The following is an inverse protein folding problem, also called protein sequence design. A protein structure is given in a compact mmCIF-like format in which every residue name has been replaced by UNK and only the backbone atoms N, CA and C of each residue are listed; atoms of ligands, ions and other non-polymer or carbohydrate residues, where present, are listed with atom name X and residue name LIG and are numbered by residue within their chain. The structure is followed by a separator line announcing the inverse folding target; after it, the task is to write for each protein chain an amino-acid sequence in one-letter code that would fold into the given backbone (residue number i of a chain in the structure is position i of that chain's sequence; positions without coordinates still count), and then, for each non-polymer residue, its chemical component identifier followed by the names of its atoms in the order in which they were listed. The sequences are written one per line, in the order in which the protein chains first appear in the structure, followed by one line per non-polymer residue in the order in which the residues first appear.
data_IF_616646885609
#
_entry.id   IF_616646885609
#
_cell.length_a   1.000
_cell.length_b   1.000
_cell.length_c   1.000
_cell.angle_alpha   90.00
_cell.angle_beta   90.00
_cell.angle_gamma   90.00
#
_symmetry.space_group_name_H-M   'P 1'
#
loop_
_entity.id
_entity.type
_entity.pdbx_description
1 polymer ?
#
# COMPACT_ATOMS: atom_id res chain seq x y z
N UNK A 1 34.44 6.54 9.45
CA UNK A 1 33.86 8.29 9.60
C UNK A 1 32.32 7.54 10.35
N UNK A 2 31.74 8.59 10.81
CA UNK A 2 30.70 8.32 11.29
C UNK A 2 29.59 9.07 9.87
N UNK A 3 29.09 8.03 9.41
CA UNK A 3 27.84 8.44 8.41
C UNK A 3 26.70 9.22 9.12
N UNK A 4 26.50 10.57 8.40
CA UNK A 4 26.07 11.55 8.50
C UNK A 4 24.60 11.02 9.12
N UNK A 5 24.25 11.76 10.48
CA UNK A 5 23.01 11.07 11.01
C UNK A 5 21.62 11.05 9.68
N UNK A 6 21.30 9.98 9.36
CA UNK A 6 20.25 9.73 8.31
C UNK A 6 19.37 10.57 9.25
N UNK A 7 18.45 11.09 8.51
CA UNK A 7 17.40 11.55 8.99
C UNK A 7 16.18 10.58 8.90
N UNK A 8 15.94 10.35 9.95
CA UNK A 8 14.76 9.52 10.12
C UNK A 8 13.55 9.98 10.32
N UNK A 9 12.38 9.76 9.32
CA UNK A 9 11.05 10.09 9.54
C UNK A 9 10.41 9.54 10.26
N UNK A 10 8.85 10.04 11.42
CA UNK A 10 8.49 9.38 11.87
C UNK A 10 6.91 9.19 11.67
N UNK A 11 6.40 8.03 11.98
CA UNK A 11 5.02 8.06 10.98
C UNK A 11 4.35 8.92 10.90
N UNK A 12 4.04 9.97 11.24
CA UNK A 12 3.56 10.95 11.29
C UNK A 12 4.14 11.91 10.66
N UNK A 13 5.21 12.14 10.44
CA UNK A 13 5.91 13.04 9.26
C UNK A 13 5.80 12.24 7.89
N UNK A 14 6.24 10.75 7.62
CA UNK A 14 5.82 10.52 6.52
C UNK A 14 4.17 10.35 6.06
N UNK A 15 3.41 10.44 6.95
CA UNK A 15 1.54 10.43 6.34
C UNK A 15 1.59 11.98 6.05
N UNK A 16 2.14 12.89 6.72
CA UNK A 16 2.22 13.94 6.36
C UNK A 16 2.81 14.38 5.11
N UNK A 17 3.97 13.67 5.28
CA UNK A 17 4.47 13.95 3.43
C UNK A 17 3.67 13.52 2.21
N UNK A 18 3.18 12.58 2.28
CA UNK A 18 2.53 11.26 1.25
C UNK A 18 1.43 12.37 0.75
N UNK A 19 0.64 12.98 2.28
CA UNK A 19 -0.44 13.72 1.59
C UNK A 19 -0.33 14.80 0.58
N UNK A 20 0.85 15.63 0.83
CA UNK A 20 1.52 16.47 0.14
C UNK A 20 1.99 16.22 -1.28
N UNK A 21 2.36 14.55 -1.30
CA UNK A 21 3.39 13.88 -2.57
C UNK A 21 2.27 14.26 -4.11
N UNK A 22 2.56 14.20 -5.28
CA UNK A 22 2.22 13.90 -6.34
C UNK A 22 2.65 12.18 -7.13
N UNK A 23 4.09 11.41 -6.06
CA UNK A 23 4.59 10.20 -6.11
C UNK A 23 3.89 9.89 -4.92
N UNK A 24 3.54 8.04 -5.32
CA UNK A 24 3.99 7.17 -3.91
C UNK A 24 5.21 6.89 -3.42
N UNK A 25 4.82 6.77 -1.70
CA UNK A 25 6.46 6.73 -1.02
C UNK A 25 5.86 5.42 -0.08
N UNK A 26 6.63 4.57 -0.04
CA UNK A 26 6.59 3.36 1.10
C UNK A 26 7.27 4.28 2.04
N UNK A 27 7.18 3.73 3.48
CA UNK A 27 8.04 3.76 4.36
C UNK A 27 7.91 2.30 5.47
N UNK A 28 9.69 2.25 5.66
CA UNK A 28 9.92 1.25 5.95
C UNK A 28 11.03 1.93 7.46
N UNK A 29 10.62 1.58 8.38
CA UNK A 29 11.93 1.96 9.77
C UNK A 29 12.23 3.21 9.63
N UNK A 30 11.48 4.12 9.35
CA UNK A 30 11.97 5.34 9.40
C UNK A 30 12.13 6.04 7.94
N UNK A 31 12.41 5.13 7.27
CA UNK A 31 13.33 5.80 5.40
C UNK A 31 11.93 5.92 4.88
N UNK A 32 12.13 7.05 4.20
CA UNK A 32 10.65 7.47 3.08
C UNK A 32 11.27 6.92 1.85
N UNK A 33 10.68 5.89 1.16
CA UNK A 33 11.02 5.03 0.12
C UNK A 33 10.44 5.57 -1.29
N UNK A 34 10.71 6.10 -2.71
CA UNK A 34 10.37 6.51 -3.65
C UNK A 34 9.69 5.29 -4.25
N UNK A 35 8.59 4.70 -4.69
CA UNK A 35 8.46 3.96 -5.64
C UNK A 35 8.90 4.14 -7.59
N UNK A 36 8.87 2.73 -7.72
CA UNK A 36 9.36 2.73 -9.08
C UNK A 36 8.05 3.01 -10.00
N UNK A 37 8.21 3.66 -10.89
CA UNK A 37 6.76 3.53 -11.99
C UNK A 37 6.35 2.05 -12.03
N UNK A 38 4.94 1.69 -12.67
CA UNK A 38 4.95 0.45 -13.77
C UNK A 38 4.60 0.25 -15.01
N UNK A 39 5.16 -0.94 -15.64
CA UNK A 39 5.12 -0.76 -17.06
C UNK A 39 4.00 -1.19 -17.17
N UNK A 40 3.30 -0.76 -18.89
CA UNK A 40 1.97 -0.80 -18.88
C UNK A 40 1.40 -2.42 -18.61
N UNK A 41 3.10 -3.32 -19.23
CA UNK A 41 2.12 -4.63 -19.03
C UNK A 41 2.33 -5.08 -17.51
N UNK A 42 2.97 -4.75 -16.40
CA UNK A 42 2.79 -5.03 -15.16
C UNK A 42 1.38 -4.49 -14.59
N UNK A 43 0.77 -3.37 -14.71
CA UNK A 43 -0.61 -3.20 -14.70
C UNK A 43 -1.54 -3.80 -14.97
N UNK A 44 -1.31 -4.25 -16.81
CA UNK A 44 -1.98 -5.62 -17.20
C UNK A 44 -2.61 -6.57 -16.47
N UNK A 45 -1.37 -7.25 -16.02
CA UNK A 45 -1.16 -8.11 -14.84
C UNK A 45 -1.83 -8.12 -13.59
N UNK A 46 -1.45 -6.65 -12.96
CA UNK A 46 -2.13 -7.12 -11.67
C UNK A 46 -3.40 -6.94 -12.20
N UNK A 47 -4.00 -5.61 -13.18
CA UNK A 47 -5.74 -5.56 -13.50
C UNK A 47 -6.34 -7.34 -14.04
N UNK A 48 -5.32 -8.17 -14.34
CA UNK A 48 -6.64 -9.08 -14.78
C UNK A 48 -6.46 -10.29 -13.15
N UNK A 49 -5.58 -10.03 -12.24
CA UNK A 49 -5.33 -10.71 -10.99
C UNK A 49 -6.37 -10.25 -10.39
N UNK A 50 -6.40 -8.86 -10.03
CA UNK A 50 -7.74 -8.43 -9.58
C UNK A 50 -9.21 -8.79 -10.21
N UNK A 51 -8.93 -8.89 -11.26
CA UNK A 51 -10.46 -9.04 -11.73
C UNK A 51 -10.68 -10.66 -11.44
N UNK A 52 -9.72 -11.41 -11.44
CA UNK A 52 -9.78 -13.01 -11.39
C UNK A 52 -10.44 -13.34 -9.63
N UNK A 53 -9.44 -12.34 -8.85
CA UNK A 53 -10.12 -13.02 -7.98
C UNK A 53 -11.47 -12.01 -7.43
N UNK A 54 -11.55 -11.16 -7.82
CA UNK A 54 -12.84 -10.64 -7.82
C UNK A 54 -14.02 -10.98 -8.17
N UNK A 55 -13.91 -11.79 -9.17
CA UNK A 55 -15.48 -12.88 -9.68
C UNK A 55 -15.14 -14.49 -8.81
N UNK A 56 -13.57 -14.56 -8.53
CA UNK A 56 -14.06 -15.81 -7.42
C UNK A 56 -14.18 -15.49 -6.32
N UNK A 57 -14.15 -14.69 -5.49
CA UNK A 57 -14.75 -13.99 -4.45
C UNK A 57 -16.27 -13.68 -5.00
N UNK A 58 -16.64 -13.69 -5.53
CA UNK A 58 -18.18 -13.08 -5.70
C UNK A 58 -18.88 -14.93 -6.13
N UNK A 59 -18.23 -15.74 -6.53
CA UNK A 59 -18.40 -16.99 -7.02
C UNK A 59 -19.28 -17.90 -5.67
N UNK A 60 -17.92 -17.33 -4.98
CA UNK A 60 -17.85 -18.49 -3.51
C UNK A 60 -18.49 -17.69 -2.73
N UNK A 61 -18.97 -16.46 -2.60
CA UNK A 61 -19.67 -15.29 -2.00
C UNK A 61 -18.61 -15.28 -0.71
N UNK A 62 -17.61 -15.21 -0.95
CA UNK A 62 -16.34 -14.65 -0.06
C UNK A 62 -16.47 -13.44 0.09
N UNK A 63 -16.31 -13.12 1.86
CA UNK A 63 -16.27 -11.88 1.92
C UNK A 63 -14.76 -10.31 1.72
N UNK A 64 -14.73 -10.91 0.63
CA UNK A 64 -12.94 -10.71 0.64
C UNK A 64 -12.85 -9.57 -1.00
N UNK A 65 -11.81 -8.76 -0.48
CA UNK A 65 -11.80 -7.19 -1.70
C UNK A 65 -10.69 -7.60 -2.27
N UNK A 66 -10.10 -7.25 -3.62
CA UNK A 66 -8.89 -7.27 -4.20
C UNK A 66 -8.73 -5.86 -4.25
N UNK A 67 -7.75 -5.33 -4.45
CA UNK A 67 -7.22 -3.84 -4.07
C UNK A 67 -5.95 -3.61 -4.85
N UNK A 68 -5.62 -2.46 -5.59
CA UNK A 68 -4.97 -2.60 -6.77
C UNK A 68 -3.77 -1.35 -5.90
N UNK A 69 -2.46 -1.18 -6.32
CA UNK A 69 -1.47 -0.38 -6.02
C UNK A 69 -1.55 0.78 -5.14
N UNK A 70 -3.03 1.43 -5.45
CA UNK A 70 -3.32 2.83 -4.55
C UNK A 70 -3.74 2.52 -3.33
N UNK A 71 -3.53 1.51 -2.53
CA UNK A 71 -3.99 1.03 -1.46
C UNK A 71 -2.77 0.86 -0.45
N UNK A 72 -2.70 1.94 0.20
CA UNK A 72 -1.70 2.29 1.51
C UNK A 72 -1.83 1.16 2.82
N UNK A 73 -0.81 0.20 2.45
CA UNK A 73 -1.31 -0.83 3.45
C UNK A 73 -0.17 -0.46 4.50
N UNK A 74 -1.18 -0.65 6.02
CA UNK A 74 -0.57 -0.69 7.21
C UNK A 74 -0.34 -1.88 7.65
N UNK A 75 1.14 -2.00 8.13
CA UNK A 75 1.77 -3.21 8.35
C UNK A 75 1.60 -3.20 9.97
N UNK A 76 2.60 -1.70 10.45
CA UNK A 76 2.84 -1.45 11.72
C UNK A 76 2.98 -0.46 11.94
N UNK A 77 3.32 0.43 13.05
CA UNK A 77 3.75 2.31 13.01
C UNK A 77 4.82 2.53 12.39
N UNK A 78 5.83 1.29 11.83
CA UNK A 78 6.94 1.79 11.19
C UNK A 78 7.21 1.13 9.95
N UNK A 79 5.75 0.67 9.35
CA UNK A 79 5.62 0.38 7.98
C UNK A 79 4.29 0.22 7.01
N UNK A 80 4.84 1.42 6.09
CA UNK A 80 3.80 0.92 5.28
C UNK A 80 3.85 0.81 3.48
N UNK A 81 3.11 0.48 3.10
CA UNK A 81 3.16 -0.33 1.66
C UNK A 81 2.58 -0.19 0.87
N UNK A 82 2.60 0.20 -0.66
CA UNK A 82 1.85 0.04 -1.88
C UNK A 82 1.62 -1.25 -2.31
N UNK A 83 1.56 -2.15 -2.03
CA UNK A 83 1.56 -3.91 -3.20
C UNK A 83 0.78 -3.49 -4.08
N UNK A 84 1.57 -4.15 -5.39
CA UNK A 84 0.38 -4.34 -6.48
C UNK A 84 -0.49 -4.71 -6.24
N UNK A 85 -1.11 -5.70 -5.79
CA UNK A 85 -2.55 -6.50 -5.24
C UNK A 85 -2.50 -6.52 -3.91
N UNK A 86 -3.40 -5.98 -3.14
CA UNK A 86 -3.95 -6.82 -2.02
C UNK A 86 -4.90 -7.13 -1.39
N UNK A 87 -5.49 -7.72 -0.69
CA UNK A 87 -6.66 -8.86 -0.29
C UNK A 87 -6.78 -8.61 0.90
N UNK A 88 -8.59 -8.19 1.28
CA UNK A 88 -8.77 -7.83 2.44
C UNK A 88 -10.22 -8.62 2.82
N UNK A 89 -10.43 -9.58 4.02
CA UNK A 89 -11.81 -10.32 3.71
C UNK A 89 -12.10 -9.59 5.30
N UNK A 90 -13.72 -9.79 4.64
CA UNK A 90 -14.36 -8.90 6.10
C UNK A 90 -14.55 -7.25 5.86
N UNK A 91 -14.44 -6.62 7.26
CA UNK A 91 -14.31 -5.32 7.03
C UNK A 91 -13.03 -4.51 6.70
N UNK A 92 -12.94 -4.04 5.82
CA UNK A 92 -11.83 -3.23 5.74
C UNK A 92 -11.58 -1.84 6.71
N UNK A 93 -9.99 -1.92 7.41
CA UNK A 93 -9.86 -1.03 8.24
C UNK A 93 -9.38 0.15 7.87
N UNK A 94 -9.63 1.27 7.21
CA UNK A 94 -9.25 1.79 6.65
C UNK A 94 -9.87 3.40 7.57
N UNK A 95 -8.51 4.46 8.01
CA UNK A 95 -8.21 5.92 8.73
C UNK A 95 -8.74 6.43 8.06
N UNK A 96 -8.45 8.15 8.50
CA UNK A 96 -8.77 9.12 8.21
C UNK A 96 -7.20 9.22 6.97
N UNK A 97 -6.36 9.12 7.02
CA UNK A 97 -4.96 9.07 5.99
C UNK A 97 -4.83 7.76 5.10
N UNK A 98 -5.91 7.20 4.88
CA UNK A 98 -6.74 5.96 3.79
C UNK A 98 -5.82 4.93 4.22
N UNK A 99 -5.30 5.02 4.93
CA UNK A 99 -4.48 3.44 5.27
C UNK A 99 -5.01 2.22 5.62
N UNK A 100 -4.88 1.16 4.80
CA UNK A 100 -5.57 -0.07 5.38
C UNK A 100 -4.83 -1.15 5.83
N UNK A 101 -5.35 -1.29 7.00
CA UNK A 101 -4.81 -2.97 8.02
C UNK A 101 -5.38 -3.72 7.73
N UNK A 102 -4.91 -4.91 8.02
CA UNK A 102 -5.19 -6.44 8.09
C UNK A 102 -6.08 -6.94 6.58
N UNK A 103 -4.48 -7.06 5.71
CA UNK A 103 -5.38 -7.26 4.52
C UNK A 103 -5.49 -9.09 4.83
#
# INVERSE_FOLDING_TARGET
MALPALNLFSPEEYLEYEERSQDRHEYYDGHIIAMAGASARHMQIATNLITALTNRFRELRRPCRAFASDARVYVDSSKYFYPDVSIFCGAVDMDEQSRMGNP
#
